data_IF_632072867173
#
_entry.id   IF_632072867173
#
_cell.length_a   1.000
_cell.length_b   1.000
_cell.length_c   1.000
_cell.angle_alpha   90.00
_cell.angle_beta   90.00
_cell.angle_gamma   90.00
#
_symmetry.space_group_name_H-M   'P 1'
#
loop_
_entity.id
_entity.type
_entity.pdbx_description
1 polymer ?
#
# COMPACT_ATOMS: atom_id res chain seq x y z
N UNK A 1 -18.14 20.72 65.86
CA UNK A 1 -18.53 19.25 65.27
C UNK A 1 -18.02 19.25 63.85
N UNK A 2 -16.66 19.84 63.43
CA UNK A 2 -16.28 19.81 62.10
C UNK A 2 -17.00 18.66 61.51
N UNK A 3 -17.81 19.00 60.10
CA UNK A 3 -17.65 17.55 59.07
C UNK A 3 -16.93 17.90 58.42
N UNK A 4 -15.84 17.38 58.00
CA UNK A 4 -15.16 17.62 56.46
C UNK A 4 -15.19 16.42 55.92
N UNK A 5 -15.90 17.51 54.43
CA UNK A 5 -16.33 16.13 52.90
C UNK A 5 -15.36 16.37 52.18
N UNK A 6 -15.17 14.78 51.92
CA UNK A 6 -14.23 14.38 51.04
C UNK A 6 -14.91 14.33 49.62
N UNK A 7 -14.08 15.48 49.47
CA UNK A 7 -14.41 15.40 47.49
C UNK A 7 -13.35 14.30 47.23
N UNK A 8 -13.62 13.29 46.37
CA UNK A 8 -12.89 12.21 45.57
C UNK A 8 -12.94 12.89 44.32
N UNK A 9 -12.41 13.29 43.90
CA UNK A 9 -11.67 13.79 42.81
C UNK A 9 -10.95 12.68 41.65
N UNK A 10 -12.14 11.90 40.33
CA UNK A 10 -11.83 11.37 39.47
C UNK A 10 -10.95 11.88 38.53
N UNK A 11 -9.81 11.52 38.13
CA UNK A 11 -9.27 12.06 37.09
C UNK A 11 -9.24 10.96 36.20
N UNK A 12 -9.98 11.21 35.25
CA UNK A 12 -10.54 10.90 34.03
C UNK A 12 -9.02 10.80 32.93
N UNK A 13 -8.18 9.68 32.89
CA UNK A 13 -7.13 9.80 31.96
C UNK A 13 -7.54 9.69 31.05
N UNK A 14 -7.41 10.49 29.92
CA UNK A 14 -7.75 10.15 28.28
C UNK A 14 -6.55 9.97 27.76
N UNK A 15 -6.56 8.54 27.09
CA UNK A 15 -5.58 7.85 26.65
C UNK A 15 -5.66 8.30 25.27
N UNK A 16 -4.72 9.69 25.21
CA UNK A 16 -4.30 10.14 23.33
C UNK A 16 -3.77 9.22 22.89
N UNK A 17 -4.07 8.16 22.37
CA UNK A 17 -3.50 6.90 21.60
C UNK A 17 -2.81 7.95 19.81
N UNK A 18 -1.19 8.52 20.27
CA UNK A 18 -1.00 8.90 19.15
C UNK A 18 -0.61 7.85 18.17
N UNK A 19 -1.72 7.74 16.80
CA UNK A 19 -1.90 6.86 15.68
C UNK A 19 -0.55 7.66 14.88
N UNK A 20 0.83 7.11 14.89
CA UNK A 20 1.66 7.19 14.46
C UNK A 20 1.60 7.10 12.59
N UNK A 21 1.91 8.25 11.87
CA UNK A 21 1.40 8.02 10.60
C UNK A 21 2.72 7.40 10.20
N UNK A 22 3.25 6.24 9.54
CA UNK A 22 4.71 6.59 8.60
C UNK A 22 4.60 6.74 6.85
N UNK A 23 5.46 6.63 6.42
CA UNK A 23 5.97 7.30 5.30
C UNK A 23 5.45 5.98 4.15
N UNK A 24 5.29 6.40 2.83
CA UNK A 24 5.42 5.33 1.88
C UNK A 24 5.33 5.80 0.74
N UNK A 25 4.81 5.12 -0.48
CA UNK A 25 4.93 5.49 -1.77
C UNK A 25 3.64 4.49 -2.29
N UNK A 26 2.30 5.34 -2.72
CA UNK A 26 1.58 5.12 -4.13
C UNK A 26 1.85 4.62 -5.21
N UNK A 27 1.80 3.81 -5.81
CA UNK A 27 1.49 3.52 -7.32
C UNK A 27 -0.02 3.64 -7.31
N UNK A 28 -0.25 2.85 -8.79
CA UNK A 28 -1.93 2.77 -9.47
C UNK A 28 -2.09 1.69 -10.41
N UNK A 29 -3.30 0.99 -10.16
CA UNK A 29 -3.57 -0.30 -10.39
C UNK A 29 -5.46 -0.57 -11.27
N UNK A 30 -5.36 -0.75 -11.95
CA UNK A 30 -7.00 -0.80 -12.16
C UNK A 30 -6.89 -2.72 -12.15
N UNK A 31 -7.33 -2.39 -11.10
CA UNK A 31 -7.83 -4.02 -10.36
C UNK A 31 -9.31 -4.68 -10.88
N UNK A 32 -9.96 -3.79 -11.55
CA UNK A 32 -11.27 -4.02 -12.93
C UNK A 32 -10.45 -5.33 -14.04
N UNK A 33 -9.44 -4.95 -14.27
CA UNK A 33 -8.63 -5.63 -15.57
C UNK A 33 -8.22 -6.82 -15.04
N UNK A 34 -7.83 -7.51 -13.47
CA UNK A 34 -7.63 -8.48 -13.77
C UNK A 34 -8.47 -9.81 -13.32
N UNK A 35 -7.76 -10.39 -13.45
CA UNK A 35 -8.57 -11.91 -13.68
C UNK A 35 -8.55 -12.83 -11.96
N UNK A 36 -7.60 -12.08 -11.59
CA UNK A 36 -8.06 -12.10 -10.23
C UNK A 36 -6.65 -11.81 -9.11
N UNK A 37 -6.88 -11.79 -7.56
CA UNK A 37 -5.68 -11.14 -6.73
C UNK A 37 -4.83 -12.39 -5.99
N UNK A 38 -4.13 -11.97 -5.18
CA UNK A 38 -3.32 -12.93 -4.51
C UNK A 38 -4.14 -13.35 -2.75
N UNK A 39 -5.09 -12.36 -2.32
CA UNK A 39 -5.86 -12.80 -1.19
C UNK A 39 -6.96 -13.16 -1.47
N UNK A 40 -6.99 -14.68 -1.27
CA UNK A 40 -8.42 -15.38 -1.60
C UNK A 40 -9.76 -14.81 -0.36
N UNK A 41 -10.75 -15.02 -1.44
CA UNK A 41 -12.12 -14.39 -1.07
C UNK A 41 -12.28 -13.25 -1.71
N UNK A 42 -11.45 -12.26 -1.71
CA UNK A 42 -11.33 -11.00 -2.43
C UNK A 42 -11.55 -11.07 -4.18
N UNK A 43 -12.43 -10.05 -4.52
CA UNK A 43 -12.59 -9.70 -5.82
C UNK A 43 -11.73 -8.81 -6.42
N UNK A 44 -11.55 -9.32 -7.77
CA UNK A 44 -10.63 -8.20 -8.60
C UNK A 44 -10.93 -6.71 -8.89
N UNK A 45 -11.75 -5.66 -7.57
CA UNK A 45 -12.18 -4.74 -8.18
C UNK A 45 -11.82 -3.48 -7.56
N UNK A 46 -12.01 -2.14 -8.48
CA UNK A 46 -11.69 -1.00 -7.80
C UNK A 46 -11.89 -0.55 -6.25
N UNK A 47 -12.91 -1.11 -5.95
CA UNK A 47 -14.06 -0.90 -4.67
C UNK A 47 -13.93 -2.11 -3.90
N UNK A 48 -13.95 -1.99 -2.47
CA UNK A 48 -14.21 -2.95 -1.54
C UNK A 48 -15.79 -2.42 -0.67
N UNK A 49 -16.16 -2.16 -1.52
CA UNK A 49 -17.34 -1.65 -0.87
C UNK A 49 -17.03 -0.66 0.52
N UNK A 50 -18.01 0.15 0.61
CA UNK A 50 -18.07 1.53 1.98
C UNK A 50 -17.02 2.16 1.61
N UNK A 51 -16.90 2.75 0.40
CA UNK A 51 -15.60 3.50 0.08
C UNK A 51 -14.43 3.15 0.59
N UNK A 52 -14.05 2.11 0.67
CA UNK A 52 -12.99 1.05 0.43
C UNK A 52 -12.46 0.88 -1.01
N UNK A 53 -11.38 1.57 -0.97
CA UNK A 53 -10.45 0.97 -2.47
C UNK A 53 -9.48 -0.10 -2.29
N UNK A 54 -9.27 -1.08 -3.07
CA UNK A 54 -8.37 -2.14 -3.15
C UNK A 54 -6.96 -1.53 -3.37
N UNK A 55 -5.92 -2.24 -2.46
CA UNK A 55 -4.69 -2.08 -2.85
C UNK A 55 -3.87 -3.46 -2.67
N UNK A 56 -2.62 -3.64 -3.19
CA UNK A 56 -1.79 -4.13 -2.57
C UNK A 56 -0.30 -3.36 -1.99
N UNK A 57 0.30 -4.57 -0.79
CA UNK A 57 1.31 -4.29 -0.65
C UNK A 57 2.61 -4.63 -0.51
N UNK A 58 3.57 -3.87 -0.99
CA UNK A 58 4.98 -5.03 -0.83
C UNK A 58 4.97 -5.99 0.06
N UNK A 59 5.53 -7.27 -0.05
CA UNK A 59 6.04 -8.40 0.69
C UNK A 59 7.51 -7.60 1.26
N UNK A 60 7.78 -6.38 1.29
CA UNK A 60 9.12 -5.69 1.68
C UNK A 60 9.05 -4.58 2.26
N UNK A 61 7.68 -4.59 2.68
CA UNK A 61 7.06 -3.07 3.13
C UNK A 61 7.42 -3.37 4.85
N UNK A 62 7.70 -2.49 5.85
CA UNK A 62 8.06 -2.65 7.30
C UNK A 62 6.41 -3.07 7.81
N UNK A 63 5.05 -2.52 7.36
CA UNK A 63 4.05 -2.80 6.94
C UNK A 63 3.75 -4.37 7.02
N UNK A 64 4.10 -4.97 6.36
CA UNK A 64 4.02 -6.20 6.15
C UNK A 64 3.95 -7.33 7.05
N UNK A 65 2.89 -8.23 7.04
CA UNK A 65 2.78 -9.19 8.33
C UNK A 65 3.07 -10.67 7.94
N UNK A 66 3.48 -11.71 8.18
CA UNK A 66 3.62 -12.90 7.33
C UNK A 66 4.87 -13.64 6.59
N UNK A 67 4.64 -14.37 6.01
CA UNK A 67 6.17 -14.51 5.29
C UNK A 67 6.20 -13.58 4.27
N UNK A 68 7.21 -13.55 3.47
CA UNK A 68 7.70 -12.49 2.28
C UNK A 68 7.18 -14.10 0.80
N UNK A 69 6.27 -13.55 -0.03
CA UNK A 69 5.64 -14.15 -1.04
C UNK A 69 6.59 -15.58 -1.41
N UNK A 70 6.45 -16.57 -1.66
CA UNK A 70 7.54 -17.43 -2.17
C UNK A 70 7.93 -17.35 -3.99
N UNK A 71 9.51 -17.05 -3.77
CA UNK A 71 10.19 -17.07 -5.23
C UNK A 71 11.36 -16.73 -5.31
N UNK A 72 12.07 -16.39 -6.28
CA UNK A 72 13.26 -16.02 -6.68
C UNK A 72 13.20 -15.05 -7.81
N UNK A 73 14.23 -13.71 -7.86
CA UNK A 73 14.06 -13.24 -9.26
C UNK A 73 14.80 -14.10 -10.37
N UNK A 74 14.47 -13.89 -11.74
CA UNK A 74 15.32 -14.62 -12.28
C UNK A 74 15.27 -13.63 -13.84
N UNK A 75 16.02 -13.38 -14.47
CA UNK A 75 16.40 -12.41 -15.72
C UNK A 75 15.72 -13.21 -16.65
N UNK A 76 15.33 -14.30 -16.70
CA UNK A 76 14.95 -15.17 -18.09
C UNK A 76 13.64 -15.08 -18.44
N UNK A 77 12.88 -14.44 -17.61
CA UNK A 77 11.14 -14.14 -17.73
C UNK A 77 11.34 -12.56 -17.80
N UNK A 78 12.54 -11.69 -18.01
CA UNK A 78 12.04 -10.58 -18.53
C UNK A 78 12.45 -10.46 -19.96
N UNK A 79 11.52 -9.72 -20.30
CA UNK A 79 11.87 -9.24 -21.99
C UNK A 79 13.48 -8.23 -22.37
N UNK A 80 13.52 -7.93 -21.04
CA UNK A 80 14.69 -6.62 -21.21
C UNK A 80 14.05 -5.19 -21.57
N UNK A 81 12.92 -4.77 -21.34
CA UNK A 81 12.25 -4.12 -22.26
C UNK A 81 11.20 -3.35 -20.75
N UNK A 82 11.31 -4.07 -19.76
CA UNK A 82 10.03 -3.24 -18.55
C UNK A 82 9.47 -4.14 -18.23
N UNK A 83 9.48 -5.53 -19.02
CA UNK A 83 8.30 -6.14 -18.83
C UNK A 83 8.71 -8.13 -19.22
N UNK A 84 7.39 -8.38 -18.39
CA UNK A 84 7.91 -10.32 -18.04
C UNK A 84 7.44 -10.92 -19.35
N UNK A 85 8.39 -12.13 -19.98
CA UNK A 85 7.88 -13.29 -20.37
C UNK A 85 6.79 -14.24 -19.22
N UNK A 86 5.70 -14.43 -19.69
CA UNK A 86 4.90 -15.33 -19.38
C UNK A 86 5.06 -14.81 -17.66
N UNK A 87 4.41 -13.98 -17.40
CA UNK A 87 4.28 -13.52 -16.38
C UNK A 87 3.68 -14.11 -14.78
N UNK A 88 4.06 -15.43 -14.63
CA UNK A 88 4.17 -16.25 -13.76
C UNK A 88 4.91 -16.07 -13.01
N UNK A 89 4.42 -15.79 -11.54
CA UNK A 89 5.05 -15.08 -10.42
C UNK A 89 4.93 -16.12 -9.40
N UNK A 90 5.76 -15.89 -7.76
CA UNK A 90 5.45 -16.63 -6.80
C UNK A 90 3.90 -16.59 -6.25
N UNK A 91 3.60 -17.31 -5.86
CA UNK A 91 2.01 -16.89 -4.67
C UNK A 91 2.76 -16.89 -3.41
N UNK A 92 1.74 -16.22 -2.63
CA UNK A 92 1.91 -15.27 -0.84
C UNK A 92 1.30 -16.14 -0.37
N UNK A 93 1.34 -17.30 0.04
CA UNK A 93 0.39 -18.39 0.75
C UNK A 93 0.55 -18.19 2.41
N UNK A 94 1.36 -17.23 2.90
CA UNK A 94 1.33 -16.92 4.23
C UNK A 94 1.42 -15.56 4.24
N UNK A 95 0.83 -14.89 3.60
CA UNK A 95 0.03 -13.62 3.71
C UNK A 95 -0.70 -13.10 4.87
N UNK A 96 -0.44 -12.09 5.87
CA UNK A 96 -1.30 -11.69 7.04
C UNK A 96 -1.75 -10.48 6.75
N UNK A 97 -1.49 -10.23 5.61
CA UNK A 97 -2.34 -8.75 5.55
C UNK A 97 -3.32 -8.71 4.51
N UNK A 98 -3.75 -9.89 4.32
CA UNK A 98 -5.09 -9.74 3.57
C UNK A 98 -6.51 -9.09 4.06
N UNK A 99 -7.19 -8.56 3.87
CA UNK A 99 -8.16 -7.95 4.28
C UNK A 99 -7.87 -6.56 5.88
N UNK A 100 -6.91 -6.40 5.77
CA UNK A 100 -6.10 -5.26 6.79
C UNK A 100 -6.49 -3.89 6.31
N UNK A 101 -6.95 -2.83 6.87
CA UNK A 101 -6.95 -1.64 6.11
C UNK A 101 -6.51 -0.56 7.02
N UNK A 102 -6.02 0.61 5.34
CA UNK A 102 -5.08 1.56 5.94
C UNK A 102 -5.95 2.78 5.77
N UNK A 103 -5.55 3.63 6.20
CA UNK A 103 -6.03 5.53 6.16
C UNK A 103 -4.93 5.77 5.16
N UNK A 104 -4.50 6.19 4.06
CA UNK A 104 -3.52 7.03 2.95
C UNK A 104 -4.13 8.96 2.88
N UNK A 105 -2.38 9.36 2.72
CA UNK A 105 -3.18 10.52 2.52
C UNK A 105 -1.90 10.89 1.87
N UNK A 106 -2.27 11.55 0.85
CA UNK A 106 -1.31 12.38 0.06
C UNK A 106 -0.16 13.20 0.64
N UNK A 107 1.61 13.50 0.88
CA UNK A 107 1.94 14.02 1.23
C UNK A 107 2.85 14.99 -0.45
N UNK A 108 3.16 13.93 -1.39
CA UNK A 108 3.55 15.11 -2.35
C UNK A 108 3.77 14.26 -3.60
N UNK A 109 3.90 14.94 -4.43
CA UNK A 109 4.65 14.21 -5.93
C UNK A 109 5.89 12.97 -5.38
N UNK A 110 6.09 12.15 -5.61
CA UNK A 110 7.29 11.08 -6.20
C UNK A 110 7.66 11.27 -6.85
N UNK A 111 7.42 11.50 -8.22
CA UNK A 111 7.56 11.84 -9.85
C UNK A 111 8.23 13.39 -9.49
N UNK A 112 8.29 14.08 -8.78
CA UNK A 112 8.77 15.01 -8.48
C UNK A 112 8.21 16.73 -9.43
N UNK A 113 6.87 16.09 -10.02
CA UNK A 113 5.45 17.07 -10.50
C UNK A 113 5.54 18.43 -9.98
N UNK A 114 5.88 19.48 -10.28
CA UNK A 114 5.75 20.95 -10.32
C UNK A 114 4.65 21.39 -10.39
N UNK A 115 3.35 20.40 -11.10
CA UNK A 115 1.86 20.83 -11.15
C UNK A 115 1.41 20.08 -10.45
N UNK A 116 0.12 20.61 -10.02
CA UNK A 116 -0.88 19.84 -9.29
C UNK A 116 -0.55 19.67 -7.94
N UNK A 117 -1.33 19.17 -6.89
CA UNK A 117 -1.61 19.01 -5.48
C UNK A 117 -1.91 17.86 -4.79
N UNK A 118 -1.80 17.71 -3.48
CA UNK A 118 -2.79 16.95 -2.46
C UNK A 118 -3.59 17.64 -2.14
N UNK A 119 -4.60 16.91 -2.62
CA UNK A 119 -6.07 17.54 -2.02
C UNK A 119 -6.50 17.72 -0.34
N UNK A 120 -5.28 16.87 0.55
CA UNK A 120 -5.64 17.09 1.86
C UNK A 120 -6.72 16.38 2.48
N UNK A 121 -7.34 15.14 1.22
CA UNK A 121 -7.89 14.06 1.77
C UNK A 121 -7.48 12.99 2.15
N UNK A 122 -8.16 11.88 3.08
CA UNK A 122 -7.73 11.06 3.43
C UNK A 122 -8.74 9.83 2.97
N UNK A 123 -7.97 8.65 2.20
CA UNK A 123 -8.44 7.48 1.57
C UNK A 123 -8.75 6.40 2.85
N UNK A 124 -9.53 5.01 2.71
CA UNK A 124 -9.54 3.85 3.11
C UNK A 124 -9.27 2.96 1.84
N UNK A 125 -7.90 2.49 2.26
CA UNK A 125 -7.69 1.12 1.58
C UNK A 125 -7.74 0.11 2.36
N UNK A 126 -8.48 -1.05 1.26
CA UNK A 126 -7.91 -2.60 1.83
C UNK A 126 -7.04 -3.48 1.22
N UNK A 127 -6.41 -3.99 1.56
CA UNK A 127 -5.12 -5.09 1.25
C UNK A 127 -5.75 -6.07 0.48
N UNK A 128 -6.40 -6.36 -0.72
CA UNK A 128 -6.62 -7.44 -1.14
C UNK A 128 -5.90 -8.06 -2.16
N UNK A 129 -4.36 -7.95 -2.49
CA UNK A 129 -3.32 -8.16 -2.87
C UNK A 129 -1.90 -8.13 -2.48
N UNK A 130 -0.91 -8.73 -3.21
CA UNK A 130 0.07 -8.34 -2.66
C UNK A 130 1.30 -7.96 -4.24
N UNK A 131 2.07 -7.26 -3.38
CA UNK A 131 3.05 -6.95 -4.67
C UNK A 131 4.73 -7.34 -4.65
N UNK A 132 4.70 -8.65 -4.55
CA UNK A 132 5.86 -9.22 -4.68
C UNK A 132 7.46 -9.06 -5.59
N UNK A 133 7.99 -8.61 -4.75
CA UNK A 133 9.52 -8.30 -4.79
C UNK A 133 10.38 -9.33 -5.83
N UNK A 134 9.46 -10.96 -5.79
CA UNK A 134 9.97 -11.76 -6.62
C UNK A 134 9.24 -12.37 -8.05
N UNK A 135 8.04 -11.50 -8.18
CA UNK A 135 7.10 -11.82 -9.24
C UNK A 135 7.59 -10.83 -10.09
N UNK A 136 7.84 -11.60 -11.25
CA UNK A 136 8.35 -11.05 -12.85
C UNK A 136 7.09 -9.93 -13.15
N UNK A 137 6.38 -9.15 -12.64
CA UNK A 137 5.56 -8.14 -13.10
C UNK A 137 6.42 -6.81 -12.16
N UNK A 138 6.85 -7.11 -11.50
CA UNK A 138 7.78 -6.31 -10.70
C UNK A 138 8.97 -6.17 -10.89
N UNK A 139 9.81 -7.14 -10.24
CA UNK A 139 11.22 -6.70 -10.76
C UNK A 139 11.56 -6.68 -12.16
N UNK A 140 10.81 -6.91 -12.80
CA UNK A 140 11.53 -6.80 -14.61
C UNK A 140 10.96 -5.44 -15.28
N UNK A 141 10.66 -5.05 -14.05
CA UNK A 141 10.20 -2.73 -14.39
C UNK A 141 11.67 -2.64 -14.11
N UNK A 142 12.38 -2.78 -13.08
CA UNK A 142 13.50 -2.30 -12.97
C UNK A 142 14.96 -1.71 -13.03
N UNK A 143 15.40 -1.19 -13.07
CA UNK A 143 17.00 -1.22 -14.34
C UNK A 143 17.67 -2.67 -14.23
N UNK A 144 17.88 -3.07 -13.31
CA UNK A 144 18.54 -4.22 -13.79
C UNK A 144 18.09 -5.32 -14.13
N UNK A 145 16.91 -5.05 -14.20
CA UNK A 145 16.29 -6.18 -15.58
C UNK A 145 15.98 -5.63 -16.75
N UNK A 146 16.43 -4.55 -17.31
CA UNK A 146 16.04 -3.77 -18.55
C UNK A 146 14.64 -2.81 -18.66
N UNK A 147 14.09 -2.95 -17.41
CA UNK A 147 13.13 -1.73 -17.36
C UNK A 147 13.59 0.02 -16.98
N UNK A 148 12.95 0.27 -16.33
CA UNK A 148 13.10 1.91 -15.78
C UNK A 148 12.44 2.57 -15.13
N UNK A 149 11.34 1.75 -14.25
CA UNK A 149 10.88 2.04 -13.31
C UNK A 149 11.93 1.84 -11.90
N UNK A 150 11.49 3.07 -11.21
CA UNK A 150 12.20 2.94 -9.66
C UNK A 150 11.51 1.68 -8.68
N UNK A 151 12.55 1.61 -7.81
CA UNK A 151 12.29 -0.01 -7.23
C UNK A 151 11.37 0.32 -5.54
N UNK A 152 11.19 1.60 -6.13
CA UNK A 152 9.82 1.84 -4.98
C UNK A 152 8.70 1.86 -5.16
N UNK A 153 8.95 2.11 -6.86
CA UNK A 153 7.93 2.05 -7.72
C UNK A 153 7.61 0.76 -8.18
N UNK A 154 8.58 -0.50 -8.34
CA UNK A 154 8.04 -1.65 -8.96
C UNK A 154 7.96 -2.70 -7.00
N UNK A 155 8.22 -1.86 -6.35
CA UNK A 155 7.87 -3.04 -5.17
C UNK A 155 9.11 -3.67 -4.77
N UNK A 156 10.32 -3.03 -5.35
CA UNK A 156 11.40 -3.81 -5.38
C UNK A 156 12.34 -3.46 -3.69
N UNK A 157 11.68 -1.95 -3.28
CA UNK A 157 12.78 -1.69 -2.31
C UNK A 157 12.77 -1.82 -0.95
N UNK A 158 13.59 -2.48 -0.28
CA UNK A 158 13.32 -2.90 1.40
C UNK A 158 13.25 -1.80 2.18
N UNK A 159 12.15 -2.05 2.80
CA UNK A 159 12.40 -1.43 3.93
C UNK A 159 11.00 0.49 3.54
N UNK A 160 10.73 -0.18 2.14
CA UNK A 160 9.42 0.98 1.95
C UNK A 160 8.08 0.46 1.86
N UNK A 161 6.97 1.13 2.24
CA UNK A 161 6.07 0.78 2.54
C UNK A 161 5.33 1.41 0.77
N UNK A 162 5.37 0.23 0.12
CA UNK A 162 4.59 0.68 -1.17
C UNK A 162 3.63 -0.10 -1.01
N UNK A 163 2.51 0.87 -1.24
CA UNK A 163 0.63 0.72 -1.89
C UNK A 163 0.54 0.50 -3.26
N UNK A 164 0.29 -0.04 -4.32
CA UNK A 164 -0.09 -0.19 -5.34
C UNK A 164 -2.19 -0.04 -5.24
N UNK A 165 -2.33 1.48 -5.52
CA UNK A 165 -3.74 1.55 -5.04
C UNK A 165 -4.38 1.54 -5.78
N UNK A 166 -5.92 0.81 -5.60
CA UNK A 166 -6.56 1.25 -7.32
C UNK A 166 -7.00 2.72 -7.92
N UNK A 167 -6.66 2.80 -9.31
CA UNK A 167 -6.88 4.34 -9.79
C UNK A 167 -7.34 4.95 -9.63
N UNK A 168 -8.73 4.51 -9.19
CA UNK A 168 -10.27 5.29 -8.79
C UNK A 168 -10.00 5.78 -7.60
N UNK A 169 -8.68 5.67 -6.73
CA UNK A 169 -8.67 6.56 -5.74
C UNK A 169 -7.64 8.28 -5.54
N UNK A 170 -6.93 7.71 -7.20
CA UNK A 170 -5.87 9.17 -7.29
C UNK A 170 -6.47 10.45 -7.22
N UNK A 171 -7.89 10.54 -7.62
CA UNK A 171 -8.38 11.93 -8.06
C UNK A 171 -8.78 12.20 -6.71
N UNK A 172 -9.16 11.67 -5.66
CA UNK A 172 -9.38 11.88 -4.37
C UNK A 172 -8.26 12.22 -3.25
N UNK A 173 -6.76 11.77 -3.67
CA UNK A 173 -5.91 11.93 -2.57
C UNK A 173 -4.94 13.39 -3.57
N UNK A 174 -4.91 13.54 -4.91
CA UNK A 174 -3.97 14.51 -5.48
C UNK A 174 -4.57 14.74 -7.17
N UNK A 175 -4.18 16.07 -7.45
CA UNK A 175 -4.20 16.13 -9.10
C UNK A 175 -3.20 16.14 -9.80
N UNK A 176 -2.06 15.69 -9.30
CA UNK A 176 -0.95 15.01 -9.25
C UNK A 176 -1.02 13.61 -10.22
N UNK A 177 -0.43 13.94 -11.39
CA UNK A 177 -0.30 12.63 -12.94
C UNK A 177 0.28 11.32 -12.70
N UNK A 178 0.61 11.80 -12.04
CA UNK A 178 2.39 10.12 -11.11
C UNK A 178 1.56 9.44 -9.96
N UNK A 179 2.61 9.36 -9.41
CA UNK A 179 3.11 9.00 -7.99
C UNK A 179 3.06 9.45 -7.32
N UNK A 180 2.65 9.05 -5.50
CA UNK A 180 2.93 9.72 -4.59
C UNK A 180 3.38 9.37 -3.40
N UNK A 181 4.40 10.39 -2.79
CA UNK A 181 5.10 10.15 -1.19
C UNK A 181 3.34 9.98 -0.32
N UNK A 182 3.42 9.52 0.46
CA UNK A 182 1.88 9.27 1.49
C UNK A 182 2.23 9.11 2.52
N UNK A 183 1.38 9.51 3.42
CA UNK A 183 1.13 8.88 4.77
C UNK A 183 0.30 7.63 5.19
N UNK A 184 0.51 6.43 5.39
CA UNK A 184 0.10 5.15 5.95
C UNK A 184 -0.46 5.22 7.66
N UNK A 185 -1.76 5.12 8.12
CA UNK A 185 -1.99 4.77 9.21
C UNK A 185 -2.89 3.58 9.30
N UNK A 186 -2.63 2.75 10.06
CA UNK A 186 -3.47 1.19 10.23
C UNK A 186 -5.18 1.67 10.77
N UNK A 187 -6.18 1.11 10.08
CA UNK A 187 -7.29 1.41 10.66
C UNK A 187 -8.78 0.04 10.11
N UNK A 188 -9.39 0.67 10.98
CA UNK A 188 -10.29 -0.89 11.15
C UNK A 188 -11.00 -0.25 9.65
N UNK A 189 -11.21 -1.54 9.03
CA UNK A 189 -12.53 -1.75 8.02
C UNK A 189 -13.45 -1.65 8.89
#
# INVERSE_FOLDING_TARGET
>A
MNRLVSAITFVLLVYVGTVNAVAGVSTWNDYGTQSGVACSGFLPTNSQGNNIFAAALSDLSPLWTGSRCQGSQDASKCNGQGSCINCIGPACPDEQQCGNCFNIRCTGSLDRETSGSCTGNTVKVKIVDACPSTHPANYCKIAAFGGSVPEDEACEASGVNAFDIAITAKSILSSFQGNLNIDIETTSC
#
